data_IF_519876283258
#
_entry.id   IF_519876283258
#
_cell.length_a   1.000
_cell.length_b   1.000
_cell.length_c   1.000
_cell.angle_alpha   90.00
_cell.angle_beta   90.00
_cell.angle_gamma   90.00
#
_symmetry.space_group_name_H-M   'P 1'
#
loop_
_entity.id
_entity.type
_entity.pdbx_description
1 polymer ?
#
# COMPACT_ATOMS: atom_id res chain seq x y z
N UNK A 1 -21.15 6.05 22.67
CA UNK A 1 -20.49 5.92 21.36
C UNK A 1 -19.84 5.07 21.08
N UNK A 2 -20.24 4.97 18.92
CA UNK A 2 -19.24 4.27 18.41
C UNK A 2 -17.57 5.46 17.99
N UNK A 3 -16.80 5.28 18.57
CA UNK A 3 -15.67 5.68 18.56
C UNK A 3 -15.39 5.45 17.14
N UNK A 4 -15.76 6.29 16.26
CA UNK A 4 -14.73 6.75 15.11
C UNK A 4 -13.63 6.42 14.47
N UNK A 5 -12.90 5.84 13.43
CA UNK A 5 -11.95 5.77 13.61
C UNK A 5 -10.81 7.27 13.12
N UNK A 6 -9.49 7.74 13.71
CA UNK A 6 -9.16 9.13 13.36
C UNK A 6 -9.13 8.61 11.86
N UNK A 7 -9.59 10.31 11.27
CA UNK A 7 -9.29 10.73 9.60
C UNK A 7 -7.82 10.63 9.16
N UNK A 8 -7.06 11.70 10.13
CA UNK A 8 -5.54 11.46 9.87
C UNK A 8 -4.90 11.56 10.98
N UNK A 9 -3.44 11.30 11.57
CA UNK A 9 -2.35 10.90 12.36
C UNK A 9 -1.39 12.18 11.88
N UNK A 10 -0.85 12.75 12.15
CA UNK A 10 0.83 13.42 11.93
C UNK A 10 1.69 12.18 12.82
N UNK A 11 2.62 12.38 12.26
CA UNK A 11 4.54 11.48 12.79
C UNK A 11 5.36 12.94 12.13
N UNK A 12 6.24 12.94 12.73
CA UNK A 12 7.01 13.27 12.94
C UNK A 12 8.16 12.90 12.05
N UNK A 13 9.21 13.69 11.82
CA UNK A 13 10.32 12.76 10.71
C UNK A 13 11.10 11.74 11.46
N UNK A 14 11.41 10.60 11.12
CA UNK A 14 12.18 9.42 11.87
C UNK A 14 13.89 9.99 11.27
N UNK A 15 14.35 10.37 12.90
CA UNK A 15 15.82 10.82 13.18
C UNK A 15 16.33 9.88 13.38
N UNK A 16 16.19 8.58 13.35
CA UNK A 16 16.80 7.58 13.98
C UNK A 16 17.17 6.29 12.89
N UNK A 17 16.05 6.07 12.68
CA UNK A 17 16.34 4.90 11.29
C UNK A 17 15.46 5.46 9.93
N UNK A 18 15.62 4.22 9.48
CA UNK A 18 14.15 4.09 8.02
C UNK A 18 13.05 3.98 8.19
N UNK A 19 12.20 4.35 6.53
CA UNK A 19 10.67 4.33 7.17
C UNK A 19 11.07 3.53 6.09
N UNK A 20 9.97 2.44 6.18
CA UNK A 20 9.54 1.03 5.13
C UNK A 20 7.84 1.25 5.06
N UNK A 21 7.27 1.35 3.65
CA UNK A 21 6.06 0.67 3.11
C UNK A 21 5.75 -0.42 2.85
N UNK A 22 4.61 -1.13 3.40
CA UNK A 22 4.31 -2.68 2.68
C UNK A 22 3.11 -2.37 2.44
N UNK A 23 2.46 -3.09 1.20
CA UNK A 23 1.04 -3.70 0.62
C UNK A 23 0.62 -3.85 1.43
N UNK A 24 -0.72 -4.39 1.33
CA UNK A 24 -1.93 -5.07 1.21
C UNK A 24 -1.24 -6.70 2.37
N UNK A 25 -1.42 -6.72 3.85
CA UNK A 25 -0.96 -7.58 4.98
C UNK A 25 -1.54 -8.86 4.46
N UNK A 26 -3.12 -8.76 4.64
CA UNK A 26 -3.95 -9.85 4.76
C UNK A 26 -3.97 -11.48 5.14
N UNK A 27 -3.05 -11.17 6.36
CA UNK A 27 -2.46 -11.89 7.51
C UNK A 27 -1.31 -12.79 6.94
N UNK A 28 -0.37 -12.59 6.00
CA UNK A 28 0.69 -12.58 5.18
C UNK A 28 2.01 -12.42 6.01
N UNK A 29 1.95 -12.79 7.56
CA UNK A 29 2.86 -12.62 8.49
C UNK A 29 4.08 -12.84 8.48
N UNK A 30 4.24 -14.16 8.21
CA UNK A 30 5.52 -15.16 7.96
C UNK A 30 6.62 -14.54 6.82
N UNK A 31 5.85 -13.73 5.89
CA UNK A 31 6.60 -13.24 4.62
C UNK A 31 6.56 -11.77 5.24
N UNK A 32 6.27 -11.15 5.89
CA UNK A 32 6.51 -9.84 6.42
C UNK A 32 7.42 -10.46 7.66
N UNK A 33 7.80 -11.21 8.50
CA UNK A 33 9.03 -11.79 9.17
C UNK A 33 10.48 -11.64 8.27
N UNK A 34 9.95 -12.45 6.80
CA UNK A 34 11.27 -12.87 5.96
C UNK A 34 11.81 -11.46 5.43
N UNK A 35 11.33 -10.76 5.14
CA UNK A 35 11.18 -9.39 4.26
C UNK A 35 12.08 -8.08 5.81
N UNK A 36 11.32 -8.21 6.78
CA UNK A 36 11.44 -7.81 8.39
C UNK A 36 13.20 -7.93 8.26
N UNK A 37 14.09 -9.20 8.70
CA UNK A 37 15.12 -10.23 8.75
C UNK A 37 16.08 -9.66 7.60
N UNK A 38 15.42 -9.64 6.08
CA UNK A 38 15.86 -9.61 5.17
C UNK A 38 16.59 -8.43 5.03
N UNK A 39 15.55 -7.44 5.24
CA UNK A 39 16.38 -5.70 5.41
C UNK A 39 16.98 -5.47 6.59
N UNK A 40 17.43 -5.85 7.36
CA UNK A 40 17.92 -6.21 8.90
C UNK A 40 17.12 -4.94 9.83
N UNK A 41 15.63 -4.98 9.73
CA UNK A 41 15.11 -4.01 10.13
C UNK A 41 15.26 -4.06 11.68
N UNK A 42 15.94 -2.47 12.35
CA UNK A 42 15.52 -2.30 13.26
C UNK A 42 14.41 -1.74 14.16
N UNK A 43 13.89 -2.63 15.25
CA UNK A 43 12.45 -2.13 15.63
C UNK A 43 12.65 -0.97 16.33
N UNK A 44 13.97 -0.52 16.95
CA UNK A 44 14.70 0.13 18.04
C UNK A 44 14.81 1.69 17.42
N UNK A 45 14.49 2.06 16.05
CA UNK A 45 14.85 3.04 14.88
C UNK A 45 14.07 2.82 14.07
N UNK A 46 13.49 1.72 13.16
CA UNK A 46 13.19 2.02 11.69
C UNK A 46 11.57 1.69 12.47
N UNK A 47 10.77 2.47 10.92
CA UNK A 47 9.29 2.52 10.87
C UNK A 47 8.88 1.73 10.17
N UNK A 48 7.64 0.81 9.92
CA UNK A 48 7.00 -0.03 8.91
C UNK A 48 5.70 0.24 9.00
N UNK A 49 5.37 0.82 7.80
CA UNK A 49 4.05 1.02 7.15
C UNK A 49 3.07 0.36 6.63
N UNK A 50 2.20 0.14 6.85
CA UNK A 50 1.49 -0.87 6.16
C UNK A 50 -0.01 0.31 5.14
N UNK A 51 -0.18 -0.05 4.49
CA UNK A 51 -0.98 -0.06 3.31
C UNK A 51 -2.72 -0.30 3.72
N UNK A 52 -2.84 -0.87 5.21
CA UNK A 52 -4.08 -1.70 5.40
C UNK A 52 -4.44 -3.05 5.10
N UNK A 53 -5.74 -3.66 5.46
CA UNK A 53 -5.93 -4.68 5.02
C UNK A 53 -5.36 -5.87 5.54
N UNK A 54 -5.23 -5.64 7.31
CA UNK A 54 -4.83 -6.48 7.68
C UNK A 54 -4.81 -7.83 8.21
N UNK A 55 -6.10 -8.23 7.27
CA UNK A 55 -6.98 -9.61 8.22
C UNK A 55 -7.36 -9.92 6.58
N UNK A 56 -8.25 -11.05 6.96
CA UNK A 56 -8.89 -11.69 5.92
C UNK A 56 -7.54 -12.60 5.00
N UNK A 57 -8.41 -13.51 4.07
CA UNK A 57 -7.78 -14.29 3.47
C UNK A 57 -6.67 -15.01 3.72
N UNK A 58 -5.59 -14.48 4.15
CA UNK A 58 -4.08 -15.26 4.48
C UNK A 58 -4.01 -15.79 5.97
N UNK A 59 -3.30 -16.41 6.38
CA UNK A 59 -3.66 -17.87 7.56
C UNK A 59 -3.42 -17.10 8.71
N UNK A 60 -2.84 -15.87 8.88
CA UNK A 60 -1.76 -15.56 9.97
C UNK A 60 -2.37 -13.91 9.98
N UNK A 61 -4.04 -13.91 10.04
CA UNK A 61 -4.47 -12.25 10.36
C UNK A 61 -4.67 -11.65 12.08
N UNK A 62 -4.38 -12.91 13.00
CA UNK A 62 -3.97 -12.27 14.60
C UNK A 62 -3.07 -11.30 14.89
N UNK A 63 -2.00 -12.25 14.06
CA UNK A 63 -0.67 -11.85 14.09
C UNK A 63 -0.20 -10.85 13.59
N UNK A 64 -0.51 -10.43 12.55
CA UNK A 64 -1.17 -9.18 11.70
C UNK A 64 -1.57 -8.20 12.83
N UNK A 65 -2.61 -8.16 13.01
CA UNK A 65 -3.54 -7.01 13.82
C UNK A 65 -2.80 -7.09 15.17
N UNK A 66 -2.49 -8.07 15.85
CA UNK A 66 -1.21 -7.95 16.93
C UNK A 66 0.01 -6.97 16.91
N UNK A 67 0.25 -6.82 15.44
CA UNK A 67 1.50 -5.97 15.50
C UNK A 67 1.09 -4.21 15.89
N UNK A 68 0.18 -4.24 16.05
CA UNK A 68 -0.46 -2.66 16.28
C UNK A 68 -0.28 -2.37 17.76
N UNK A 69 -0.16 -3.45 18.43
CA UNK A 69 0.11 -3.05 19.93
C UNK A 69 1.76 -3.28 20.92
N UNK A 70 2.18 -3.89 19.57
CA UNK A 70 4.14 -4.22 19.41
C UNK A 70 4.40 -3.00 19.91
N UNK A 71 5.51 -3.19 20.59
CA UNK A 71 6.43 -2.05 21.18
C UNK A 71 7.83 -2.17 21.23
N UNK A 72 8.56 -1.30 20.82
CA UNK A 72 10.22 -1.63 21.01
C UNK A 72 10.56 -1.41 22.33
N UNK A 73 12.10 -1.75 23.07
CA UNK A 73 12.20 -1.82 24.01
C UNK A 73 12.08 -0.05 24.86
N UNK A 74 11.67 0.67 23.79
CA UNK A 74 11.40 2.42 24.93
C UNK A 74 10.23 2.09 24.67
N UNK A 75 8.93 1.50 24.49
CA UNK A 75 7.63 1.80 24.33
C UNK A 75 7.30 2.25 23.55
N UNK A 76 7.90 2.53 22.33
CA UNK A 76 7.42 3.63 21.17
C UNK A 76 6.79 2.25 20.63
N UNK A 77 6.00 2.68 19.52
CA UNK A 77 5.27 2.15 17.75
C UNK A 77 6.08 1.95 16.98
N UNK A 78 6.37 1.11 16.13
CA UNK A 78 7.01 0.89 14.87
C UNK A 78 6.48 0.40 14.21
N UNK A 79 5.58 -0.45 14.20
CA UNK A 79 4.34 -0.96 13.15
C UNK A 79 3.17 0.32 13.49
N UNK A 80 2.95 0.82 12.02
CA UNK A 80 1.64 1.52 12.01
C UNK A 80 0.93 0.78 10.42
N UNK A 81 -0.35 1.35 10.50
CA UNK A 81 -1.10 0.49 9.46
C UNK A 81 -2.32 1.90 9.38
N UNK A 82 -2.94 1.66 8.26
CA UNK A 82 -4.19 2.82 7.93
C UNK A 82 -4.97 1.84 8.11
N UNK A 83 -6.38 2.21 7.90
CA UNK A 83 -7.93 1.33 7.77
C UNK A 83 -7.86 1.13 6.45
N UNK A 84 -7.89 -0.23 6.51
CA UNK A 84 -8.04 -0.97 4.84
C UNK A 84 -9.58 -1.31 4.93
N UNK A 85 -10.23 -1.44 3.86
CA UNK A 85 -11.71 -1.78 3.69
C UNK A 85 -12.11 -3.34 3.81
N UNK A 86 -11.12 -4.69 4.34
CA UNK A 86 -10.87 -5.70 4.98
C UNK A 86 -11.04 -5.49 6.41
N UNK A 87 -10.86 -4.38 7.25
CA UNK A 87 -10.19 -4.04 8.36
C UNK A 87 -11.43 -3.23 9.03
N UNK A 88 -12.38 -2.66 8.33
CA UNK A 88 -13.76 -1.55 8.91
C UNK A 88 -14.94 -2.74 9.46
N UNK A 89 -14.54 -2.25 10.78
CA UNK A 89 -15.72 -3.14 11.27
C UNK A 89 -16.78 -2.68 11.23
N UNK A 90 -17.43 -1.70 10.62
CA UNK A 90 -18.96 -1.88 10.07
C UNK A 90 -19.41 -3.00 9.22
N UNK A 91 -18.24 -3.36 8.87
CA UNK A 91 -18.72 -4.51 7.82
C UNK A 91 -18.90 -5.84 8.55
N UNK A 92 -18.24 -5.79 9.62
CA UNK A 92 -18.38 -7.60 10.96
C UNK A 92 -19.62 -7.49 11.82
N UNK A 93 -20.47 -6.73 11.68
CA UNK A 93 -22.10 -7.00 12.39
C UNK A 93 -22.62 -8.02 12.11
N UNK A 94 -22.30 -9.07 11.26
CA UNK A 94 -22.59 -9.94 10.87
C UNK A 94 -21.58 -11.17 10.84
N UNK A 95 -20.67 -11.37 11.49
CA UNK A 95 -19.69 -12.34 11.76
C UNK A 95 -18.75 -12.69 13.04
N UNK A 96 -19.31 -13.33 13.89
CA UNK A 96 -18.82 -13.09 15.19
C UNK A 96 -17.46 -14.03 15.57
N UNK A 97 -16.36 -13.41 15.01
CA UNK A 97 -15.53 -14.12 14.64
C UNK A 97 -14.08 -13.77 15.21
N UNK A 98 -14.08 -12.36 16.00
CA UNK A 98 -12.57 -11.71 16.17
C UNK A 98 -13.15 -11.09 17.48
N UNK A 99 -12.16 -11.94 18.09
CA UNK A 99 -12.28 -11.33 19.85
C UNK A 99 -11.94 -9.87 19.88
N UNK A 100 -12.71 -9.34 20.77
CA UNK A 100 -12.80 -7.80 21.30
C UNK A 100 -11.58 -7.22 21.60
N UNK A 101 -10.92 -7.81 21.76
CA UNK A 101 -9.28 -6.72 21.74
C UNK A 101 -8.71 -6.46 20.70
N UNK A 102 -9.12 -7.44 19.15
CA UNK A 102 -8.69 -7.51 17.74
C UNK A 102 -9.56 -6.33 17.13
N UNK A 103 -10.82 -6.12 17.28
CA UNK A 103 -11.48 -5.28 17.15
C UNK A 103 -11.34 -3.88 17.59
N UNK A 104 -10.40 -3.84 18.85
CA UNK A 104 -10.15 -2.62 19.53
C UNK A 104 -9.26 -1.87 19.38
N UNK A 105 -8.54 -3.07 18.41
CA UNK A 105 -7.31 -2.06 17.78
C UNK A 105 -7.58 -1.87 16.34
N UNK A 106 -8.18 -2.65 15.45
CA UNK A 106 -8.91 -1.96 14.37
C UNK A 106 -9.54 -0.59 14.43
N UNK A 107 -9.94 -0.71 15.92
CA UNK A 107 -11.38 0.91 15.25
C UNK A 107 -10.28 1.95 15.85
N UNK A 108 -9.09 2.08 16.10
CA UNK A 108 -7.95 2.80 16.52
C UNK A 108 -7.17 3.61 15.00
N UNK A 109 -7.17 2.82 14.24
CA UNK A 109 -6.52 2.45 13.04
C UNK A 109 -7.23 4.22 12.49
N UNK A 110 -6.42 4.59 11.64
CA UNK A 110 -6.38 6.13 10.76
C UNK A 110 -6.99 5.88 9.63
N UNK A 111 -7.85 6.65 8.58
CA UNK A 111 -7.60 6.49 7.49
C UNK A 111 -6.21 7.38 6.15
N UNK A 112 -5.65 7.81 7.30
CA UNK A 112 -4.57 8.32 6.99
C UNK A 112 -3.70 9.20 7.79
N UNK A 113 -2.28 8.42 7.54
CA UNK A 113 -1.10 8.99 8.00
C UNK A 113 0.13 9.74 7.39
N UNK A 114 0.34 11.24 7.79
CA UNK A 114 1.21 12.35 7.28
C UNK A 114 2.27 12.38 7.79
N UNK A 115 3.64 11.44 7.36
CA UNK A 115 4.62 11.49 7.56
C UNK A 115 5.41 12.86 7.14
N UNK A 116 6.64 13.29 8.08
CA UNK A 116 7.17 14.49 7.92
C UNK A 116 8.24 13.58 7.31
N UNK A 117 9.14 14.15 6.60
CA UNK A 117 10.31 13.72 5.51
C UNK A 117 11.44 14.54 5.28
N UNK A 118 12.66 14.16 5.50
CA UNK A 118 13.98 15.18 4.96
C UNK A 118 13.81 15.34 3.48
N UNK A 119 13.79 14.64 2.68
CA UNK A 119 13.35 14.98 1.43
C UNK A 119 12.06 15.32 0.70
N UNK A 120 11.17 14.72 0.48
CA UNK A 120 9.76 15.10 0.28
C UNK A 120 9.22 15.93 1.41
N UNK A 121 9.54 16.44 2.18
CA UNK A 121 8.37 17.62 2.98
C UNK A 121 7.74 16.11 4.12
N UNK A 122 6.86 15.71 3.20
CA UNK A 122 5.72 14.42 3.68
C UNK A 122 5.69 13.50 2.83
N UNK A 123 5.29 12.45 3.17
CA UNK A 123 4.59 11.22 2.52
C UNK A 123 3.45 11.27 3.57
N UNK A 124 2.56 10.45 2.14
CA UNK A 124 1.37 9.91 3.17
C UNK A 124 0.76 8.44 2.66
N UNK A 125 0.57 7.84 3.57
CA UNK A 125 -0.50 6.35 3.66
C UNK A 125 -2.09 6.33 3.57
N UNK A 126 -2.11 6.00 2.41
CA UNK A 126 -3.85 5.39 2.51
C UNK A 126 -4.03 4.29 2.35
N UNK A 127 -5.26 3.42 2.16
CA UNK A 127 -5.80 2.37 1.85
C UNK A 127 -5.63 2.40 0.39
N UNK A 128 -6.53 2.81 -0.24
CA UNK A 128 -7.59 2.92 -1.48
C UNK A 128 -6.98 4.27 -2.42
N UNK A 129 -7.44 5.14 -2.67
CA UNK A 129 -7.04 6.06 -3.54
C UNK A 129 -7.60 7.84 -3.11
N UNK A 130 -6.64 8.56 -3.39
CA UNK A 130 -6.89 9.71 -2.63
C UNK A 130 -7.57 10.81 -3.49
N UNK A 131 -8.92 10.21 -3.54
CA UNK A 131 -9.68 10.80 -4.94
C UNK A 131 -10.34 12.47 -4.03
N UNK A 132 -10.10 12.40 -2.55
CA UNK A 132 -11.83 13.23 -2.38
C UNK A 132 -11.52 14.50 -2.72
N UNK A 133 -10.14 14.85 -2.55
CA UNK A 133 -10.04 15.94 -3.39
C UNK A 133 -10.25 16.66 -5.04
N UNK A 134 -10.87 15.47 -5.42
CA UNK A 134 -10.57 15.86 -7.06
C UNK A 134 -12.32 15.81 -7.34
N UNK A 135 -13.11 16.13 -6.29
CA UNK A 135 -14.55 15.59 -6.35
C UNK A 135 -15.66 16.31 -7.20
N UNK A 136 -15.11 17.78 -7.51
CA UNK A 136 -15.55 18.63 -8.84
C UNK A 136 -15.14 18.43 -10.10
N UNK A 137 -14.48 17.25 -10.87
CA UNK A 137 -13.74 16.74 -11.45
C UNK A 137 -14.25 16.03 -12.28
N UNK A 138 -14.25 15.76 -13.59
CA UNK A 138 -14.65 14.77 -14.24
C UNK A 138 -13.44 14.32 -14.11
N UNK A 139 -13.57 12.47 -14.83
CA UNK A 139 -12.45 11.21 -14.85
C UNK A 139 -10.79 11.88 -15.75
N UNK A 140 -11.71 12.96 -16.78
CA UNK A 140 -10.38 13.10 -17.85
C UNK A 140 -9.47 14.37 -17.16
N UNK A 141 -10.10 15.37 -16.11
CA UNK A 141 -9.60 16.48 -16.12
C UNK A 141 -9.12 16.24 -14.79
N UNK A 142 -9.43 15.09 -13.83
CA UNK A 142 -9.09 14.57 -12.46
C UNK A 142 -7.39 13.62 -13.04
N UNK A 143 -7.49 13.46 -14.26
CA UNK A 143 -6.46 12.07 -14.72
C UNK A 143 -5.18 13.77 -15.65
N UNK A 144 -5.55 14.66 -16.49
CA UNK A 144 -4.86 15.55 -16.85
C UNK A 144 -4.05 16.46 -15.62
N UNK A 145 -4.87 16.51 -14.43
CA UNK A 145 -4.09 17.01 -13.02
C UNK A 145 -2.82 16.17 -12.46
N UNK A 146 -3.47 15.04 -12.20
CA UNK A 146 -2.82 13.73 -11.80
C UNK A 146 -1.60 13.70 -12.39
N UNK A 147 -1.64 13.81 -13.68
CA UNK A 147 -0.30 13.71 -15.09
C UNK A 147 0.76 14.63 -15.40
N UNK A 148 -0.52 15.93 -15.37
CA UNK A 148 -0.04 17.24 -15.82
C UNK A 148 0.92 18.14 -14.46
N UNK A 149 0.84 17.51 -12.96
CA UNK A 149 1.26 17.85 -12.02
C UNK A 149 0.62 19.64 -11.58
N UNK A 150 -0.81 19.86 -12.17
CA UNK A 150 -1.62 20.98 -11.44
C UNK A 150 -1.98 20.67 -10.12
N UNK A 151 -1.94 19.89 -9.30
CA UNK A 151 -2.33 19.63 -8.12
C UNK A 151 -2.10 21.12 -7.02
N UNK A 152 -3.18 21.74 -7.36
CA UNK A 152 -3.10 23.55 -6.85
C UNK A 152 -2.27 22.94 -5.45
N UNK A 153 -1.52 23.91 -4.97
CA UNK A 153 -1.21 24.46 -3.71
C UNK A 153 -2.02 24.69 -2.41
N UNK A 154 -3.55 24.55 -2.95
CA UNK A 154 -4.61 24.64 -2.25
C UNK A 154 -4.99 23.18 -1.18
N UNK A 155 -4.43 22.38 -2.33
CA UNK A 155 -5.04 20.86 -2.00
C UNK A 155 -4.18 20.39 -0.62
N UNK A 156 -3.19 20.56 -1.00
CA UNK A 156 -1.56 20.89 -0.14
C UNK A 156 -1.90 21.67 1.07
N UNK A 157 -2.06 22.32 1.13
CA UNK A 157 -2.87 23.60 2.18
C UNK A 157 -3.60 22.75 2.90
N UNK A 158 -4.83 22.19 2.37
CA UNK A 158 -6.15 21.79 3.25
C UNK A 158 -5.30 20.44 3.88
N UNK A 159 -4.28 19.66 2.99
CA UNK A 159 -4.13 18.41 3.91
C UNK A 159 -2.63 18.95 5.02
N UNK A 160 -2.02 20.35 5.03
CA UNK A 160 -1.09 20.42 5.75
C UNK A 160 -2.05 20.80 6.96
N UNK A 161 -3.31 21.87 6.81
CA UNK A 161 -3.87 22.36 7.88
C UNK A 161 -4.40 21.87 8.96
N UNK A 162 -4.77 20.30 8.87
CA UNK A 162 -6.16 19.17 9.24
C UNK A 162 -7.09 19.68 9.81
N UNK A 163 -7.86 20.69 8.86
CA UNK A 163 -9.09 21.15 8.83
C UNK A 163 -9.91 20.37 7.67
N UNK A 164 -9.70 19.11 7.35
CA UNK A 164 -10.32 18.75 6.70
C UNK A 164 -11.76 17.56 7.44
N UNK A 165 -12.79 17.62 6.57
CA UNK A 165 -13.83 17.57 7.21
C UNK A 165 -14.47 16.59 6.45
N UNK A 166 -14.45 15.19 6.39
CA UNK A 166 -15.05 14.51 5.45
C UNK A 166 -16.30 14.05 5.97
N UNK A 167 -17.37 14.13 4.99
CA UNK A 167 -18.66 13.42 4.83
C UNK A 167 -17.70 11.70 5.57
N UNK A 168 -19.04 10.36 5.59
CA UNK A 168 -19.16 9.48 5.40
C UNK A 168 -18.91 8.89 4.33
N UNK A 169 -19.51 9.11 3.13
CA UNK A 169 -18.99 8.73 1.62
C UNK A 169 -17.77 9.12 1.39
N UNK A 170 -17.22 10.03 1.69
CA UNK A 170 -15.57 10.78 1.21
C UNK A 170 -14.82 9.84 2.49
N UNK A 171 -15.42 9.50 3.36
CA UNK A 171 -14.50 8.37 4.30
C UNK A 171 -13.96 7.01 3.59
N UNK A 172 -15.44 6.68 3.27
CA UNK A 172 -15.46 5.38 2.12
C UNK A 172 -14.61 5.25 0.70
N UNK A 173 -14.49 6.88 0.15
CA UNK A 173 -13.89 6.15 -1.05
C UNK A 173 -12.24 5.93 -0.61
N UNK A 174 -11.44 6.43 0.53
CA UNK A 174 -10.45 6.59 0.92
C UNK A 174 -9.90 5.26 0.87
N UNK A 175 -10.80 4.24 1.62
CA UNK A 175 -11.06 2.72 1.41
C UNK A 175 -11.37 1.58 0.58
N UNK A 176 -12.12 2.49 -0.56
CA UNK A 176 -12.76 1.57 -1.81
C UNK A 176 -12.33 2.25 -2.90
N UNK A 177 -11.70 3.15 -3.10
CA UNK A 177 -11.49 3.76 -4.31
C UNK A 177 -10.66 2.81 -5.61
N UNK A 178 -11.21 2.83 -6.52
CA UNK A 178 -10.34 2.43 -7.77
C UNK A 178 -10.81 2.78 -9.33
N UNK A 179 -10.94 4.38 -9.11
CA UNK A 179 -11.33 4.96 -10.16
C UNK A 179 -10.33 5.85 -10.90
N UNK A 180 -9.25 6.02 -10.31
CA UNK A 180 -8.03 6.66 -11.04
C UNK A 180 -7.03 5.31 -11.38
N UNK A 181 -6.67 4.44 -10.88
CA UNK A 181 -6.36 3.19 -11.05
C UNK A 181 -7.22 2.49 -12.16
N UNK A 182 -8.49 2.38 -12.41
CA UNK A 182 -9.13 1.58 -13.24
C UNK A 182 -9.09 2.18 -14.66
N UNK A 183 -9.64 3.99 -14.37
CA UNK A 183 -9.06 4.60 -15.67
C UNK A 183 -8.03 4.58 -16.24
N UNK A 184 -6.52 4.60 -15.34
CA UNK A 184 -5.64 4.55 -16.01
C UNK A 184 -5.22 2.52 -17.34
N UNK A 185 -5.59 2.24 -16.49
CA UNK A 185 -5.73 0.77 -16.82
C UNK A 185 -6.53 0.62 -18.52
N UNK A 186 -7.24 1.19 -18.19
CA UNK A 186 -8.94 1.32 -19.26
C UNK A 186 -7.78 1.95 -20.40
N UNK A 187 -7.25 2.74 -20.21
CA UNK A 187 -6.66 3.65 -21.22
C UNK A 187 -5.16 3.34 -21.88
N UNK A 188 -4.85 2.62 -21.29
CA UNK A 188 -3.23 1.87 -21.44
C UNK A 188 -3.61 0.27 -21.84
N UNK A 189 -4.80 -0.40 -21.68
CA UNK A 189 -5.31 -1.55 -21.89
C UNK A 189 -4.36 -2.68 -22.87
N UNK A 190 -4.16 -1.68 -24.33
CA UNK A 190 -3.32 -2.23 -24.98
C UNK A 190 -1.96 -2.79 -25.59
N UNK A 191 -1.25 -2.39 -24.07
CA UNK A 191 0.27 -2.40 -24.23
C UNK A 191 0.58 -2.24 -22.91
N UNK A 192 0.14 -3.07 -21.70
CA UNK A 192 0.21 -3.29 -20.08
C UNK A 192 1.55 -4.49 -20.27
N UNK A 193 2.36 -4.52 -21.17
CA UNK A 193 3.64 -5.34 -20.08
C UNK A 193 4.61 -5.09 -19.24
N UNK A 194 5.10 -6.15 -18.33
CA UNK A 194 6.12 -5.45 -17.30
C UNK A 194 7.40 -4.69 -17.96
N UNK A 195 7.72 -4.59 -19.12
CA UNK A 195 8.48 -3.73 -19.92
C UNK A 195 7.72 -2.40 -20.10
N UNK A 196 6.37 -2.28 -20.10
CA UNK A 196 5.89 -0.89 -20.32
C UNK A 196 5.79 -0.10 -19.28
N UNK A 197 5.70 -0.58 -18.00
CA UNK A 197 4.94 0.57 -17.01
C UNK A 197 6.96 0.82 -16.70
N UNK A 198 8.04 0.58 -17.20
CA UNK A 198 9.05 1.69 -17.45
C UNK A 198 9.07 2.56 -17.97
N UNK A 199 8.25 3.07 -18.89
CA UNK A 199 7.89 3.99 -19.83
C UNK A 199 7.20 5.25 -19.54
N UNK A 200 6.51 4.69 -17.94
CA UNK A 200 5.73 5.65 -17.61
C UNK A 200 6.57 6.80 -16.27
N UNK A 201 8.16 6.46 -16.75
CA UNK A 201 9.06 7.33 -15.85
C UNK A 201 9.79 7.93 -16.65
N UNK A 202 9.68 8.32 -17.99
CA UNK A 202 10.43 9.37 -18.53
C UNK A 202 10.51 10.76 -17.85
N UNK A 203 11.86 11.04 -17.79
CA UNK A 203 12.58 12.35 -17.23
C UNK A 203 11.42 13.57 -17.03
N UNK A 204 10.88 13.91 -17.78
CA UNK A 204 9.83 14.87 -17.07
C UNK A 204 8.78 15.25 -16.09
N UNK A 205 8.86 13.45 -15.50
CA UNK A 205 8.14 13.71 -14.22
C UNK A 205 9.14 13.84 -12.65
N UNK A 206 10.39 13.94 -12.77
CA UNK A 206 10.68 13.60 -12.17
C UNK A 206 11.22 15.32 -10.99
N UNK A 207 10.83 16.59 -11.13
CA UNK A 207 10.43 17.49 -10.58
C UNK A 207 8.88 16.95 -9.41
N UNK A 208 8.10 16.45 -9.80
CA UNK A 208 6.95 15.92 -9.31
C UNK A 208 6.82 15.12 -7.74
N UNK A 209 7.80 13.95 -8.29
CA UNK A 209 8.23 12.91 -7.29
C UNK A 209 8.89 13.23 -6.01
N UNK A 210 9.67 14.56 -5.98
CA UNK A 210 10.18 15.27 -5.08
C UNK A 210 9.29 15.51 -3.81
N UNK A 211 7.84 16.37 -4.48
CA UNK A 211 7.23 17.40 -3.37
C UNK A 211 6.33 16.47 -2.97
N UNK A 212 5.52 15.19 -2.82
CA UNK A 212 4.18 14.70 -2.49
C UNK A 212 4.79 13.21 -2.81
N UNK A 213 4.59 12.08 -1.97
CA UNK A 213 4.44 10.80 -2.15
C UNK A 213 3.17 10.37 -1.41
N UNK A 214 2.34 9.48 -1.99
CA UNK A 214 1.00 9.16 -1.58
C UNK A 214 1.08 7.61 -1.50
N UNK A 215 1.26 6.49 -0.69
CA UNK A 215 1.68 5.10 -0.83
C UNK A 215 0.35 4.39 -0.59
N UNK A 216 -0.67 3.85 -1.49
CA UNK A 216 -1.81 3.01 -1.32
C UNK A 216 -1.48 1.75 -1.71
N UNK A 217 -2.33 0.95 -1.13
CA UNK A 217 -2.79 -0.84 -1.48
C UNK A 217 -3.89 -0.74 -2.35
N UNK A 218 -4.81 -1.84 -2.21
CA UNK A 218 -6.32 -2.07 -2.40
C UNK A 218 -6.63 -2.79 -3.87
N UNK A 219 -5.59 -1.84 -4.24
CA UNK A 219 -5.48 -2.04 -6.07
C UNK A 219 -4.34 -3.15 -6.72
N UNK A 220 -4.47 -4.55 -6.68
CA UNK A 220 -3.66 -5.37 -7.10
C UNK A 220 -2.86 -4.97 -8.04
N UNK A 221 -1.10 -4.56 -8.41
CA UNK A 221 -0.41 -4.57 -9.48
C UNK A 221 0.87 -5.57 -9.52
N UNK A 222 1.48 -6.00 -10.79
CA UNK A 222 2.50 -6.67 -10.43
C UNK A 222 3.52 -6.69 -10.10
N UNK A 223 3.56 -5.47 -9.82
CA UNK A 223 4.59 -4.92 -9.09
C UNK A 223 4.79 -3.06 -8.48
N UNK A 224 4.86 -2.45 -7.27
CA UNK A 224 4.90 -1.47 -7.18
C UNK A 224 5.04 -0.28 -8.12
N UNK A 225 3.62 0.64 -8.64
CA UNK A 225 4.14 1.72 -9.36
C UNK A 225 3.35 2.49 -9.12
N UNK A 226 4.25 3.97 -10.20
CA UNK A 226 3.40 5.12 -9.65
C UNK A 226 2.66 5.68 -11.03
N UNK A 227 1.49 6.15 -10.44
CA UNK A 227 0.37 6.84 -11.00
C UNK A 227 -0.06 8.00 -10.70
N UNK A 228 0.95 9.35 -11.38
CA UNK A 228 0.67 10.72 -10.94
C UNK A 228 1.53 10.77 -9.37
N UNK A 229 1.38 11.00 -8.46
CA UNK A 229 1.61 11.46 -6.48
C UNK A 229 1.31 9.92 -6.15
N UNK A 230 0.40 8.91 -6.65
CA UNK A 230 0.11 7.29 -5.87
C UNK A 230 1.21 6.37 -6.15
N UNK A 231 1.59 6.19 -5.41
CA UNK A 231 2.29 4.59 -5.56
C UNK A 231 1.40 3.79 -4.75
N UNK A 232 1.18 2.62 -5.56
CA UNK A 232 0.33 1.38 -5.17
C UNK A 232 1.35 0.34 -5.20
N UNK A 233 1.47 -0.46 -3.93
CA UNK A 233 1.96 -0.92 -3.71
C UNK A 233 1.08 -2.38 -3.02
N UNK A 234 -0.11 -2.88 -3.46
CA UNK A 234 -0.21 -4.38 -3.24
C UNK A 234 -0.20 -4.91 -4.77
N UNK A 235 0.43 -6.08 -3.79
CA UNK A 235 0.81 -7.01 -5.31
C UNK A 235 0.56 -8.44 -5.22
N UNK A 236 -0.56 -8.29 -4.41
CA UNK A 236 -1.60 -9.24 -4.03
C UNK A 236 -0.97 -10.41 -3.65
N UNK A 237 -0.61 -10.09 -2.36
CA UNK A 237 0.35 -11.39 -1.46
C UNK A 237 -0.59 -12.47 -0.87
N UNK A 238 -1.93 -12.21 -0.73
CA UNK A 238 -2.83 -12.96 -0.07
C UNK A 238 -3.52 -13.71 -1.15
N UNK A 239 -3.24 -13.79 -2.24
CA UNK A 239 -3.57 -14.76 -3.53
C UNK A 239 -2.68 -16.04 -3.51
N UNK A 240 -1.42 -15.77 -3.64
CA UNK A 240 -0.55 -16.76 -3.09
C UNK A 240 -0.65 -18.00 -2.12
N UNK A 241 -1.84 -17.57 -1.63
CA UNK A 241 -2.28 -19.20 -0.89
C UNK A 241 -3.55 -19.77 -0.58
N UNK A 242 -4.33 -19.01 -1.54
CA UNK A 242 -5.82 -19.72 -1.80
C UNK A 242 -6.46 -19.54 -3.43
N UNK A 243 -5.73 -19.52 -4.12
CA UNK A 243 -6.78 -19.00 -5.64
C UNK A 243 -5.54 -19.22 -6.68
N UNK A 244 -5.47 -20.74 -6.86
CA UNK A 244 -4.76 -20.87 -8.55
C UNK A 244 -5.96 -19.83 -9.69
N UNK A 245 -7.18 -19.36 -9.57
CA UNK A 245 -8.02 -19.28 -10.65
C UNK A 245 -7.76 -17.27 -10.16
N UNK A 246 -7.49 -17.13 -9.19
CA UNK A 246 -6.54 -15.72 -9.54
C UNK A 246 -5.39 -15.39 -9.98
N UNK A 247 -4.87 -16.02 -10.16
CA UNK A 247 -3.30 -16.38 -10.95
C UNK A 247 -3.56 -16.06 -12.65
N UNK A 248 -4.86 -16.58 -13.10
CA UNK A 248 -4.86 -16.60 -14.14
C UNK A 248 -5.74 -15.13 -15.24
N UNK A 249 -6.32 -14.73 -13.77
CA UNK A 249 -6.63 -13.64 -14.07
C UNK A 249 -5.81 -12.30 -13.87
N UNK A 250 -4.86 -12.76 -12.90
CA UNK A 250 -3.80 -11.22 -12.77
C UNK A 250 -2.93 -12.03 -13.87
N UNK A 251 -2.38 -13.17 -14.57
CA UNK A 251 -1.31 -13.49 -14.95
C UNK A 251 -1.61 -12.49 -16.37
N UNK A 252 -2.81 -12.18 -17.12
CA UNK A 252 -3.22 -11.24 -17.96
C UNK A 252 -2.62 -9.77 -17.53
N UNK A 253 -2.59 -9.61 -16.23
CA UNK A 253 -1.64 -7.65 -16.38
C UNK A 253 -0.06 -7.72 -15.93
N UNK A 254 0.53 -9.16 -16.04
CA UNK A 254 1.77 -9.80 -16.37
C UNK A 254 2.40 -9.86 -14.61
N UNK A 255 1.21 -9.95 -13.68
CA UNK A 255 1.60 -10.66 -12.19
C UNK A 255 2.05 -12.27 -12.80
N UNK A 256 3.29 -12.50 -13.15
CA UNK A 256 4.05 -13.82 -12.59
C UNK A 256 3.41 -14.85 -11.73
N UNK A 257 4.07 -14.36 -10.35
CA UNK A 257 3.73 -14.43 -9.00
C UNK A 257 3.51 -13.01 -8.10
N UNK A 258 2.64 -14.20 -6.94
CA UNK A 258 2.39 -12.95 -6.14
C UNK A 258 3.13 -13.18 -4.52
N UNK A 259 3.49 -11.63 -4.44
CA UNK A 259 4.57 -11.19 -3.38
C UNK A 259 4.39 -10.62 -2.04
N UNK A 260 4.60 -10.17 -1.27
CA UNK A 260 4.03 -8.87 0.04
C UNK A 260 5.15 -7.93 -0.79
N UNK A 261 4.74 -6.75 -1.16
CA UNK A 261 5.87 -6.09 -1.47
C UNK A 261 6.31 -5.13 0.03
N UNK A 262 7.49 -4.55 -0.13
CA UNK A 262 8.05 -3.82 0.64
C UNK A 262 8.85 -2.40 0.26
N UNK A 263 8.96 -1.44 0.39
CA UNK A 263 9.79 -0.31 -0.10
C UNK A 263 10.32 0.53 0.76
N UNK A 264 11.57 0.78 1.01
CA UNK A 264 12.28 1.67 1.39
C UNK A 264 12.45 3.41 0.99
N UNK A 265 11.10 3.84 2.07
CA UNK A 265 11.21 4.79 1.46
C UNK A 265 12.16 6.14 1.39
N UNK A 266 13.59 5.83 1.59
CA UNK A 266 14.20 7.00 1.32
C UNK A 266 15.13 6.64 0.06
N UNK A 267 15.19 5.48 -0.30
CA UNK A 267 15.55 5.17 -1.81
C UNK A 267 15.11 4.60 -2.67
N UNK A 268 13.72 4.48 -2.40
CA UNK A 268 12.67 3.99 -3.24
C UNK A 268 12.89 2.39 -3.76
N UNK A 269 13.74 2.07 -2.85
CA UNK A 269 14.06 0.24 -3.40
C UNK A 269 13.38 -0.55 -2.66
N UNK A 270 12.60 -1.68 -3.64
CA UNK A 270 11.53 -2.51 -3.75
C UNK A 270 12.06 -3.85 -3.33
N UNK A 271 11.50 -4.78 -2.25
CA UNK A 271 11.40 -5.72 -1.85
C UNK A 271 10.36 -6.60 -1.86
N UNK A 272 10.81 -7.67 -2.45
CA UNK A 272 9.44 -8.95 -2.09
C UNK A 272 9.56 -10.14 -1.66
N UNK A 273 8.43 -10.27 -1.00
CA UNK A 273 9.12 -12.12 -0.67
C UNK A 273 8.01 -12.90 -1.17
N UNK A 274 7.81 -13.97 -1.95
CA UNK A 274 6.76 -14.83 -2.41
C UNK A 274 6.00 -15.43 -1.32
N UNK A 275 4.66 -15.16 -1.79
CA UNK A 275 3.65 -15.82 -1.31
C UNK A 275 3.33 -16.92 -2.36
N UNK A 276 3.29 -17.00 -3.66
CA UNK A 276 2.51 -17.98 -4.32
C UNK A 276 3.55 -19.33 -4.18
N UNK A 277 3.13 -20.80 -4.10
CA UNK A 277 3.55 -21.91 -4.67
C UNK A 277 3.77 -21.89 -6.22
N UNK A 278 4.91 -22.96 -6.21
CA UNK A 278 5.43 -22.91 -7.46
C UNK A 278 3.77 -23.54 -8.24
N UNK A 279 3.51 -22.72 -9.40
CA UNK A 279 2.13 -23.47 -10.35
C UNK A 279 2.95 -23.84 -11.29
N UNK A 280 1.57 -25.15 -11.69
CA UNK A 280 1.76 -25.49 -12.85
C UNK A 280 1.32 -24.66 -14.30
N UNK A 281 1.45 -23.54 -14.17
CA UNK A 281 0.71 -22.77 -14.79
C UNK A 281 1.90 -21.87 -15.84
N UNK A 282 3.40 -21.87 -15.19
CA UNK A 282 4.07 -21.38 -15.82
C UNK A 282 5.00 -21.73 -17.07
N UNK A 283 4.54 -21.31 -17.89
CA UNK A 283 5.93 -21.19 -19.42
C UNK A 283 6.85 -21.50 -19.02
N UNK A 284 7.84 -22.02 -20.14
CA UNK A 284 9.30 -22.48 -20.11
C UNK A 284 9.95 -21.23 -20.00
N UNK A 285 9.85 -20.25 -20.76
CA UNK A 285 10.00 -18.28 -19.79
C UNK A 285 10.37 -18.52 -18.66
N UNK A 286 9.41 -18.57 -17.86
CA UNK A 286 8.89 -18.43 -16.51
C UNK A 286 9.50 -19.25 -15.32
N UNK A 287 10.43 -20.20 -15.79
CA UNK A 287 11.35 -21.42 -15.12
C UNK A 287 12.86 -20.83 -15.11
N UNK A 288 13.50 -19.57 -15.74
CA UNK A 288 14.06 -18.87 -15.47
C UNK A 288 14.28 -18.32 -13.98
N UNK A 289 13.13 -18.38 -13.55
CA UNK A 289 13.24 -17.51 -12.08
C UNK A 289 12.40 -18.53 -11.09
N UNK A 290 13.46 -19.36 -10.46
CA UNK A 290 13.01 -20.90 -9.81
C UNK A 290 12.35 -19.99 -8.15
N UNK A 291 11.76 -19.24 -8.29
CA UNK A 291 11.03 -18.90 -7.04
C UNK A 291 10.10 -19.87 -6.26
N UNK A 292 10.43 -19.78 -4.96
CA UNK A 292 9.82 -20.38 -3.74
C UNK A 292 9.15 -19.24 -2.69
N UNK A 293 7.90 -20.00 -1.96
CA UNK A 293 7.21 -19.21 -1.19
C UNK A 293 8.54 -18.98 -0.31
N UNK A 294 8.30 -17.74 0.52
CA UNK A 294 9.33 -17.30 1.78
C UNK A 294 10.67 -16.84 1.03
N UNK A 295 10.92 -17.25 -0.30
CA UNK A 295 11.90 -16.45 -1.59
C UNK A 295 11.68 -14.89 -1.17
N UNK A 296 12.68 -13.84 -0.30
CA UNK A 296 12.88 -12.32 -0.60
C UNK A 296 13.54 -12.05 -1.85
N UNK A 297 13.18 -11.06 -2.72
CA UNK A 297 13.98 -10.49 -3.61
C UNK A 297 14.02 -8.71 -3.56
N UNK A 298 15.21 -8.64 -3.99
CA UNK A 298 15.54 -7.38 -4.14
C UNK A 298 15.21 -7.23 -5.61
N UNK A 299 14.12 -6.14 -6.26
CA UNK A 299 13.78 -5.64 -7.11
C UNK A 299 14.78 -4.59 -8.05
N UNK A 300 15.41 -5.10 -8.94
CA UNK A 300 16.12 -4.32 -9.51
C UNK A 300 15.56 -3.10 -10.47
N UNK A 301 14.80 -2.09 -9.47
CA UNK A 301 14.00 -1.21 -10.06
C UNK A 301 13.56 -0.68 -8.78
N UNK A 302 14.02 0.89 -8.20
CA UNK A 302 13.50 1.69 -7.86
C UNK A 302 12.59 2.54 -8.28
N UNK A 303 11.36 2.98 -7.14
CA UNK A 303 10.48 3.59 -7.25
C UNK A 303 10.44 4.75 -8.12
N UNK A 304 11.42 5.59 -7.68
CA UNK A 304 12.31 7.24 -7.79
C UNK A 304 14.08 7.02 -8.10
#
# INVERSE_FOLDING_TARGET
>A
MIETNPLIIELPENMKGKDYVIGDLHGCYDELLQLLKFVKFDIEKDRLFCVGDLKDRGPKQNECIALLDKKNKQGQQWFFSVLGNHDYVKNFLSKKLLKDYYTNLLTKLPYIYSVKHPFFKKFFIVHAEMRFFLQNMNNEEITNQLLNNNLSDEIFYSLDNNNIILSESQRKNIIWARDNFQYFVNKNQANITMGDFSFMFKEKNKQIVEKLKIFCGHNVVPFPIVIGHQIYCDTGACFGYNKPRLIEKFAKWGNRFFYLSMIDVNTGQVYGCVTSEKSEIYTEEDYKYNYKRGDVLTMNKTIY
#
